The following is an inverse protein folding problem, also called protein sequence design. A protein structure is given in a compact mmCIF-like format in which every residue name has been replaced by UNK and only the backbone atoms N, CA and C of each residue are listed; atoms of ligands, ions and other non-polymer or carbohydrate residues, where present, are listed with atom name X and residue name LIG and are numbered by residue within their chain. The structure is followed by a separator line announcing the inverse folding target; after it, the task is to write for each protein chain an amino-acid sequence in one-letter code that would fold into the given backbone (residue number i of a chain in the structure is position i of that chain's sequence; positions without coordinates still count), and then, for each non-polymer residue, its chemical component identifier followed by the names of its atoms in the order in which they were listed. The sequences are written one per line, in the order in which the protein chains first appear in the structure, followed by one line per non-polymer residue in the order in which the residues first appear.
data_IF_777481490171
#
_entry.id   IF_777481490171
#
_cell.length_a   1.000
_cell.length_b   1.000
_cell.length_c   1.000
_cell.angle_alpha   90.00
_cell.angle_beta   90.00
_cell.angle_gamma   90.00
#
_symmetry.space_group_name_H-M   'P 1'
#
loop_
_entity.id
_entity.type
_entity.pdbx_description
1 polymer ?
#
# COMPACT_ATOMS: atom_id res chain seq x y z
N UNK A 1 13.26 5.85 8.72
CA UNK A 1 12.18 5.45 8.79
C UNK A 1 11.35 6.71 7.77
N UNK A 2 10.64 5.70 7.00
CA UNK A 2 9.46 6.18 6.03
C UNK A 2 7.62 6.12 6.57
N UNK A 3 7.13 7.74 5.79
CA UNK A 3 6.08 7.58 5.77
C UNK A 3 5.22 7.97 4.86
N UNK A 4 3.73 7.58 4.72
CA UNK A 4 3.08 7.55 3.30
C UNK A 4 1.72 8.16 3.74
N UNK A 5 1.35 9.11 2.59
CA UNK A 5 0.03 10.14 3.36
C UNK A 5 -0.89 9.54 2.06
N UNK A 6 -2.64 9.82 2.46
CA UNK A 6 -3.44 9.82 1.69
C UNK A 6 -3.95 9.57 0.19
N UNK A 7 -2.97 11.04 -0.15
CA UNK A 7 -2.51 11.46 -1.63
C UNK A 7 -1.40 10.17 -2.22
N UNK A 8 -0.96 9.62 -1.57
CA UNK A 8 -0.08 8.73 -2.51
C UNK A 8 1.93 9.34 -2.76
N UNK A 9 1.78 9.77 -1.29
CA UNK A 9 3.51 10.26 -1.31
C UNK A 9 3.43 9.61 -0.04
N UNK A 10 5.08 9.96 -0.52
CA UNK A 10 6.62 9.75 0.63
C UNK A 10 7.52 10.25 0.73
N UNK A 11 7.68 10.09 2.38
CA UNK A 11 8.74 11.07 3.02
C UNK A 11 9.18 10.23 3.94
N UNK A 12 10.51 10.46 3.96
CA UNK A 12 11.47 9.68 5.03
C UNK A 12 12.20 11.15 6.25
N UNK A 13 11.58 10.26 7.03
CA UNK A 13 12.78 11.04 8.51
C UNK A 13 13.52 10.23 9.01
N UNK A 14 14.63 11.14 9.74
CA UNK A 14 16.32 10.27 10.39
C UNK A 14 15.41 10.03 12.01
N UNK A 15 15.46 9.25 12.48
CA UNK A 15 14.98 9.00 13.34
C UNK A 15 15.77 9.95 14.91
N UNK A 16 16.64 10.07 14.19
CA UNK A 16 17.48 10.77 15.51
C UNK A 16 17.37 12.41 15.51
N UNK A 17 16.11 12.87 14.66
CA UNK A 17 15.31 13.97 14.73
C UNK A 17 14.40 14.01 15.43
N UNK A 18 13.77 12.46 15.98
CA UNK A 18 12.79 12.54 16.90
C UNK A 18 13.02 12.73 18.45
N UNK A 19 12.01 13.50 18.94
CA UNK A 19 12.18 13.51 20.59
C UNK A 19 12.01 11.88 21.05
N UNK A 20 12.64 11.74 21.74
CA UNK A 20 12.31 11.01 23.09
C UNK A 20 10.60 10.40 23.25
N UNK A 21 10.24 9.30 23.82
CA UNK A 21 9.21 8.66 24.34
C UNK A 21 8.75 9.32 25.65
N UNK A 22 9.51 9.76 26.20
CA UNK A 22 9.62 10.55 27.44
C UNK A 22 8.52 11.66 27.47
N UNK A 23 8.23 12.59 26.36
CA UNK A 23 7.24 13.72 25.87
C UNK A 23 6.02 13.11 25.38
N UNK A 24 5.57 13.61 24.77
CA UNK A 24 4.08 14.07 23.95
C UNK A 24 4.25 13.69 22.89
N UNK A 25 5.47 13.53 22.18
CA UNK A 25 6.02 13.35 20.81
C UNK A 25 5.65 14.96 20.32
N UNK A 26 5.75 14.80 18.74
CA UNK A 26 5.70 16.03 18.48
C UNK A 26 4.71 15.91 16.84
N UNK A 27 4.06 16.97 15.99
CA UNK A 27 3.34 16.45 14.97
C UNK A 27 4.08 16.54 13.76
N UNK A 28 3.75 15.42 13.77
CA UNK A 28 4.30 15.19 11.60
C UNK A 28 4.75 16.55 11.04
N UNK A 29 3.04 17.47 10.71
CA UNK A 29 3.60 18.20 10.48
C UNK A 29 4.29 19.58 10.50
N UNK A 30 4.94 19.29 11.50
CA UNK A 30 6.13 20.39 12.21
C UNK A 30 7.62 19.53 11.16
N UNK A 31 7.42 18.67 10.71
CA UNK A 31 8.18 17.51 9.91
C UNK A 31 8.39 17.83 8.38
N UNK A 32 7.14 17.09 8.28
CA UNK A 32 6.64 17.18 6.89
C UNK A 32 5.50 18.31 6.31
N UNK A 33 5.96 18.33 4.56
CA UNK A 33 4.94 19.89 4.35
C UNK A 33 3.60 18.41 3.33
N UNK A 34 2.80 18.12 3.56
CA UNK A 34 1.41 17.68 3.69
C UNK A 34 0.61 18.84 2.45
N UNK A 35 -0.14 17.64 1.59
CA UNK A 35 -1.09 18.44 0.84
C UNK A 35 -2.39 18.76 1.80
N UNK A 36 -2.74 20.33 1.40
CA UNK A 36 -3.91 20.35 1.86
C UNK A 36 -4.88 19.60 2.15
N UNK A 37 -5.64 18.70 3.22
CA UNK A 37 -6.60 18.10 3.74
C UNK A 37 -5.81 16.44 3.73
N UNK A 38 -4.39 16.34 3.37
CA UNK A 38 -3.79 15.22 3.47
C UNK A 38 -3.88 14.56 5.03
N UNK A 39 -3.75 13.07 5.22
CA UNK A 39 -3.23 12.47 6.79
C UNK A 39 -1.99 11.72 6.26
N UNK A 40 -1.08 10.92 7.04
CA UNK A 40 -0.33 10.32 6.93
C UNK A 40 -1.32 8.81 7.84
N UNK A 41 -1.33 8.00 6.71
CA UNK A 41 -1.69 6.38 6.78
C UNK A 41 -0.94 5.82 7.23
N UNK A 42 0.48 5.73 6.43
CA UNK A 42 1.39 4.46 7.23
C UNK A 42 2.60 4.57 7.47
N UNK A 43 3.35 4.18 7.92
CA UNK A 43 4.72 4.31 8.49
C UNK A 43 5.36 2.77 7.88
N UNK A 44 6.80 3.09 7.77
CA UNK A 44 7.29 1.63 7.04
C UNK A 44 8.82 2.40 7.78
N UNK A 45 9.55 1.37 7.99
CA UNK A 45 11.29 0.97 8.26
C UNK A 45 11.34 -0.41 7.99
N UNK A 46 12.09 -0.42 7.06
CA UNK A 46 12.68 -1.87 6.39
C UNK A 46 14.29 -1.18 6.42
N UNK A 47 14.89 -2.63 5.56
CA UNK A 47 16.17 -2.05 4.75
C UNK A 47 16.46 -1.57 3.66
N UNK A 48 17.15 -0.87 2.80
CA UNK A 48 16.75 -0.35 1.90
C UNK A 48 16.60 -1.02 0.39
N UNK A 49 16.70 -2.38 0.73
CA UNK A 49 16.41 -3.43 -0.87
C UNK A 49 15.08 -4.20 -0.94
N UNK A 50 14.85 -4.19 0.67
CA UNK A 50 13.17 -4.19 1.13
C UNK A 50 12.37 -4.39 0.00
N UNK A 51 11.85 -5.43 -0.40
CA UNK A 51 10.66 -5.28 -1.27
C UNK A 51 9.86 -5.07 -0.83
N UNK A 52 8.48 -4.11 -1.53
CA UNK A 52 7.48 -3.57 -1.07
C UNK A 52 6.36 -3.72 -2.32
N UNK A 53 5.14 -4.09 -2.06
CA UNK A 53 4.19 -3.88 -3.42
C UNK A 53 3.53 -2.89 -2.84
N UNK A 54 3.32 -1.71 -3.57
CA UNK A 54 2.50 -0.65 -3.69
C UNK A 54 1.31 -0.53 -4.19
N UNK A 55 -0.05 -0.17 -4.03
CA UNK A 55 -1.53 -0.01 -4.51
C UNK A 55 -2.08 0.99 -4.17
N UNK A 56 -3.14 1.17 -4.96
CA UNK A 56 -4.21 1.99 -5.00
C UNK A 56 -5.81 0.75 -4.55
N UNK A 57 -6.44 1.19 -4.16
CA UNK A 57 -8.10 0.28 -4.32
C UNK A 57 -8.76 0.55 -5.70
N UNK A 58 -8.57 1.24 -6.24
CA UNK A 58 -8.61 1.32 -8.20
C UNK A 58 -8.34 0.14 -8.57
N UNK A 59 -7.52 -0.98 -8.08
CA UNK A 59 -6.86 -2.31 -8.48
C UNK A 59 -5.70 -2.46 -9.65
N UNK A 60 -4.73 -1.27 -9.01
CA UNK A 60 -3.41 -0.58 -9.66
C UNK A 60 -2.33 -0.65 -8.87
N UNK A 61 -1.14 -1.07 -9.12
CA UNK A 61 -0.02 -1.46 -8.01
C UNK A 61 1.21 -1.30 -8.54
N UNK A 62 2.21 -1.48 -7.88
CA UNK A 62 3.95 -2.12 -8.52
C UNK A 62 4.27 -2.80 -7.54
N UNK A 63 5.71 -3.59 -7.93
CA UNK A 63 6.39 -3.78 -6.92
C UNK A 63 7.58 -2.76 -6.59
N UNK A 64 8.16 -2.11 -6.10
CA UNK A 64 9.52 -1.43 -5.31
C UNK A 64 10.55 -2.25 -4.48
N UNK A 65 11.58 -1.21 -4.02
CA UNK A 65 12.41 -1.18 -2.85
C UNK A 65 11.94 -0.26 -2.03
N UNK A 66 11.76 -0.62 -0.52
CA UNK A 66 11.99 0.50 0.00
C UNK A 66 13.17 2.04 0.08
N UNK A 67 14.09 1.72 -0.72
CA UNK A 67 14.40 2.73 -1.06
C UNK A 67 13.98 3.68 -2.33
N UNK A 68 13.17 2.99 -2.72
CA UNK A 68 12.04 3.90 -3.66
C UNK A 68 10.72 4.66 -2.94
N UNK A 69 10.54 4.79 -1.38
CA UNK A 69 10.15 5.26 -0.86
C UNK A 69 10.78 6.40 -0.11
N UNK A 70 12.00 6.45 -0.01
CA UNK A 70 12.93 7.30 0.76
C UNK A 70 12.74 8.52 0.22
N UNK A 71 12.07 9.69 0.56
CA UNK A 71 12.13 10.78 0.31
C UNK A 71 12.78 12.18 0.94
N UNK A 72 13.79 12.58 1.17
CA UNK A 72 14.30 13.49 2.42
C UNK A 72 13.89 15.36 2.70
N UNK A 73 13.33 15.17 1.16
CA UNK A 73 13.07 16.41 1.21
C UNK A 73 11.66 17.00 1.87
N UNK A 74 11.40 18.11 2.49
CA UNK A 74 9.93 18.44 3.52
C UNK A 74 9.03 17.58 2.84
N UNK A 75 8.43 18.27 1.13
CA UNK A 75 7.53 17.86 0.23
C UNK A 75 7.21 16.50 0.08
N UNK A 76 8.29 15.62 0.17
CA UNK A 76 8.29 14.08 0.03
C UNK A 76 8.30 14.07 -1.14
N UNK A 77 8.07 13.06 -1.94
CA UNK A 77 7.72 12.88 -3.48
C UNK A 77 6.75 11.84 -3.66
N UNK A 78 5.69 12.39 -4.72
CA UNK A 78 4.58 11.30 -5.49
C UNK A 78 5.22 10.10 -5.64
N UNK A 79 4.75 9.11 -4.77
CA UNK A 79 5.33 7.68 -5.11
C UNK A 79 4.44 6.93 -6.32
N UNK A 80 3.10 6.92 -5.57
CA UNK A 80 1.79 6.22 -6.38
C UNK A 80 0.26 7.04 -6.62
N UNK A 81 0.61 7.37 -8.05
CA UNK A 81 -0.63 8.33 -8.35
C UNK A 81 -1.79 7.28 -8.40
N UNK A 82 -2.73 8.16 -7.64
CA UNK A 82 -4.12 7.58 -7.19
C UNK A 82 -5.14 8.10 -8.48
N UNK A 83 -5.94 7.08 -9.00
CA UNK A 83 -7.39 7.44 -9.62
C UNK A 83 -7.97 8.50 -9.02
N UNK A 84 -8.59 8.90 -9.49
CA UNK A 84 -9.91 10.11 -8.85
C UNK A 84 -10.71 9.40 -8.06
N UNK A 85 -10.77 9.47 -6.89
CA UNK A 85 -11.51 9.03 -5.32
C UNK A 85 -10.99 7.37 -4.73
N UNK A 86 -9.41 7.48 -5.56
CA UNK A 86 -9.03 6.54 -5.28
C UNK A 86 -8.15 6.73 -3.75
N UNK A 87 -7.66 5.50 -2.80
CA UNK A 87 -7.29 5.49 -1.63
C UNK A 87 -6.33 4.44 -2.02
N UNK A 88 -4.87 4.59 -1.19
CA UNK A 88 -3.60 4.28 -1.46
C UNK A 88 -3.74 2.61 -0.11
N UNK A 89 -3.83 1.67 -0.73
CA UNK A 89 -3.86 0.57 0.09
C UNK A 89 -2.06 0.21 1.07
N UNK A 90 -2.92 -0.24 2.13
CA UNK A 90 -1.85 -0.66 3.42
C UNK A 90 -0.16 -1.75 2.27
N UNK A 91 0.58 -0.96 1.96
CA UNK A 91 1.86 -0.97 1.85
C UNK A 91 1.65 -2.48 2.58
N UNK A 92 2.48 -3.51 1.33
CA UNK A 92 2.85 -5.07 1.74
C UNK A 92 4.45 -5.40 1.65
N UNK A 93 5.01 -5.96 2.73
CA UNK A 93 6.35 -6.10 2.56
C UNK A 93 6.49 -7.78 1.85
N UNK A 94 7.65 -7.32 0.82
CA UNK A 94 7.53 -9.09 0.26
C UNK A 94 8.34 -9.79 0.65
N UNK A 95 7.89 -10.76 1.53
CA UNK A 95 9.27 -11.74 2.13
C UNK A 95 9.80 -12.65 1.02
N UNK A 96 8.73 -12.95 0.40
CA UNK A 96 9.58 -13.94 -0.76
C UNK A 96 9.17 -13.64 -1.75
N UNK A 97 9.85 -13.66 -2.85
CA UNK A 97 9.57 -13.38 -4.58
C UNK A 97 8.56 -14.66 -5.42
N UNK A 98 8.61 -15.24 -4.59
CA UNK A 98 7.49 -16.50 -4.80
C UNK A 98 6.16 -16.78 -4.30
N UNK A 99 6.03 -15.56 -3.24
CA UNK A 99 4.83 -15.65 -2.79
C UNK A 99 3.71 -15.02 -4.35
N UNK A 100 2.13 -15.40 -3.86
CA UNK A 100 0.96 -14.93 -3.88
C UNK A 100 0.75 -13.69 -3.47
N UNK A 101 -0.08 -13.49 -4.56
CA UNK A 101 -0.45 -11.85 -4.55
C UNK A 101 -2.06 -12.17 -4.76
N UNK A 102 -2.91 -12.00 -3.71
CA UNK A 102 -4.13 -11.98 -3.38
C UNK A 102 -5.13 -10.99 -3.52
N UNK A 103 -5.81 -10.83 -4.45
CA UNK A 103 -6.54 -9.66 -4.50
C UNK A 103 -8.05 -9.98 -4.10
N UNK A 104 -8.92 -9.45 -3.25
CA UNK A 104 -10.30 -9.82 -2.72
C UNK A 104 -10.74 -8.12 -3.54
N UNK A 105 -12.09 -7.88 -3.96
CA UNK A 105 -12.81 -6.78 -4.53
C UNK A 105 -13.95 -6.64 -3.46
N UNK A 106 -14.76 -5.28 -3.29
CA UNK A 106 -15.94 -4.94 -2.86
C UNK A 106 -16.66 -5.59 -3.29
N UNK A 107 -17.21 -6.09 -4.14
CA UNK A 107 -18.05 -7.20 -5.24
C UNK A 107 -17.86 -8.48 -4.86
N UNK A 108 -16.30 -8.70 -3.72
CA UNK A 108 -16.56 -10.08 -3.83
C UNK A 108 -15.64 -11.58 -4.82
N UNK A 109 -14.96 -10.17 -5.98
CA UNK A 109 -14.27 -10.77 -6.66
C UNK A 109 -13.09 -11.37 -6.28
N UNK A 110 -12.38 -12.89 -6.33
CA UNK A 110 -11.34 -12.64 -5.94
C UNK A 110 -10.27 -13.05 -6.91
N UNK A 111 -8.95 -12.89 -7.13
CA UNK A 111 -7.47 -13.09 -7.73
C UNK A 111 -6.48 -13.21 -7.09
N UNK A 112 -5.87 -14.36 -7.37
CA UNK A 112 -4.89 -14.52 -7.07
C UNK A 112 -3.59 -15.46 -8.51
N UNK A 113 -2.57 -14.94 -8.34
CA UNK A 113 -1.19 -14.68 -9.31
C UNK A 113 0.61 -14.46 -8.45
N UNK A 114 1.17 -15.10 -8.72
CA UNK A 114 2.75 -15.18 -8.52
C UNK A 114 2.63 -13.49 -8.39
N UNK A 115 3.59 -12.95 -7.23
CA UNK A 115 4.00 -11.44 -6.68
C UNK A 115 4.79 -10.89 -7.94
N UNK A 116 5.60 -11.90 -8.39
CA UNK A 116 6.75 -11.52 -9.07
C UNK A 116 5.91 -11.12 -10.67
N UNK A 117 5.05 -11.61 -11.03
CA UNK A 117 4.15 -11.40 -12.31
C UNK A 117 4.31 -9.63 -12.22
N UNK A 118 3.80 -9.00 -11.55
CA UNK A 118 3.26 -7.43 -11.46
C UNK A 118 4.68 -6.91 -11.71
N UNK A 119 4.95 -5.40 -12.41
CA UNK A 119 6.36 -5.44 -12.79
C UNK A 119 6.77 -4.01 -12.03
N UNK A 120 7.91 -4.26 -11.89
CA UNK A 120 8.85 -3.10 -10.63
C UNK A 120 8.78 -2.12 -11.19
N UNK A 121 8.58 -0.76 -10.35
CA UNK A 121 8.85 0.39 -10.98
C UNK A 121 9.14 0.92 -9.36
N UNK A 122 9.79 2.24 -9.45
CA UNK A 122 10.37 3.52 -8.53
C UNK A 122 9.02 4.11 -8.05
N UNK A 123 8.08 4.72 -9.08
CA UNK A 123 6.64 5.16 -9.00
C UNK A 123 5.24 5.26 -10.12
N UNK A 124 4.27 5.74 -9.79
CA UNK A 124 3.54 6.09 -10.45
C UNK A 124 2.27 5.20 -10.28
N UNK A 125 1.30 5.24 -11.45
CA UNK A 125 0.00 4.65 -11.31
C UNK A 125 -0.06 3.01 -11.31
N UNK A 126 1.07 2.53 -11.91
CA UNK A 126 1.26 1.07 -11.59
C UNK A 126 0.72 0.64 -12.64
N UNK A 127 0.53 -1.09 -12.66
CA UNK A 127 -0.03 -1.94 -13.48
C UNK A 127 -1.57 -2.64 -12.69
N UNK A 128 -1.92 -2.80 -13.71
CA UNK A 128 -3.69 -3.64 -13.25
C UNK A 128 -3.41 -4.95 -12.45
N UNK A 129 -3.92 -4.54 -11.40
CA UNK A 129 -3.49 -6.22 -10.15
C UNK A 129 -5.09 -7.08 -10.19
N UNK A 130 -6.40 -6.46 -10.26
CA UNK A 130 -7.55 -6.85 -10.65
C UNK A 130 -8.02 -5.94 -11.69
N UNK A 131 -9.14 -6.50 -12.39
CA UNK A 131 -10.18 -5.28 -12.91
C UNK A 131 -10.90 -4.84 -12.38
N UNK A 132 -11.17 -3.37 -12.15
CA UNK A 132 -12.28 -2.80 -11.07
C UNK A 132 -12.66 -1.62 -12.44
N UNK A 133 -14.05 -1.20 -12.88
CA UNK A 133 -14.31 -0.22 -13.92
C UNK A 133 -13.96 0.88 -13.23
N UNK A 134 -13.26 1.82 -13.89
CA UNK A 134 -12.69 3.27 -13.51
C UNK A 134 -13.70 3.81 -12.69
N UNK A 135 -15.53 3.67 -13.41
CA UNK A 135 -16.46 4.47 -13.04
C UNK A 135 -17.31 4.37 -11.67
N UNK A 136 -17.09 2.75 -11.68
CA UNK A 136 -17.06 2.19 -10.15
C UNK A 136 -16.17 2.89 -9.16
N UNK A 137 -15.30 2.54 -9.52
CA UNK A 137 -13.60 2.77 -8.77
C UNK A 137 -14.10 3.98 -7.76
N UNK A 138 -14.49 5.36 -8.88
CA UNK A 138 -14.47 6.41 -8.59
C UNK A 138 -15.54 6.68 -7.82
N UNK A 139 -16.68 6.22 -7.66
CA UNK A 139 -18.02 6.49 -7.01
C UNK A 139 -17.97 5.78 -5.98
N UNK A 140 -17.41 4.92 -5.78
CA UNK A 140 -16.73 3.79 -4.51
C UNK A 140 -18.38 2.96 -4.86
N UNK A 141 -18.66 2.33 -5.63
CA UNK A 141 -19.57 1.29 -6.09
C UNK A 141 -18.68 -0.17 -5.97
N UNK A 142 -17.37 0.13 -6.23
CA UNK A 142 -16.79 -1.16 -6.09
C UNK A 142 -15.28 -0.99 -6.02
N UNK A 143 -14.37 -1.67 -5.54
CA UNK A 143 -12.99 -1.47 -4.91
C UNK A 143 -12.23 -2.28 -4.79
N UNK A 144 -10.97 -2.65 -4.73
CA UNK A 144 -10.08 -3.07 -3.94
C UNK A 144 -10.10 -3.51 -2.73
N UNK A 145 -11.10 -4.58 -1.82
CA UNK A 145 -11.62 -4.10 -0.61
C UNK A 145 -10.31 -4.68 0.47
N UNK A 146 -9.42 -6.12 -0.25
CA UNK A 146 -8.18 -6.88 0.59
C UNK A 146 -7.15 -7.07 -0.38
N UNK A 147 -5.84 -7.04 -0.30
CA UNK A 147 -4.84 -7.51 -1.27
C UNK A 147 -3.42 -7.59 -0.16
N UNK A 148 -3.26 -8.85 0.12
CA UNK A 148 -2.31 -10.08 0.48
C UNK A 148 -1.28 -10.61 0.05
N UNK A 149 -0.22 -10.53 0.35
CA UNK A 149 1.12 -11.27 -0.41
C UNK A 149 0.94 -12.50 0.87
N UNK A 150 0.90 -13.24 0.16
CA UNK A 150 1.07 -14.60 1.21
C UNK A 150 1.80 -16.53 0.29
N UNK A 151 2.23 -16.76 1.19
CA UNK A 151 2.85 -17.88 1.02
C UNK A 151 1.95 -19.29 0.07
N UNK A 152 2.40 -19.63 -1.40
CA UNK A 152 1.21 -20.59 -2.08
C UNK A 152 0.92 -21.50 -1.35
N UNK A 153 1.00 -22.09 -0.63
CA UNK A 153 0.06 -22.96 0.24
C UNK A 153 -0.43 -22.62 2.00
N UNK A 154 -0.59 -21.21 1.81
CA UNK A 154 -1.18 -20.42 3.09
C UNK A 154 -3.05 -20.87 3.12
N UNK A 155 -3.51 -20.68 4.01
CA UNK A 155 -4.86 -21.66 4.50
C UNK A 155 -5.39 -19.59 4.24
N UNK A 156 -6.90 -19.77 3.36
CA UNK A 156 -7.27 -18.66 3.95
C UNK A 156 -8.86 -18.59 5.11
N UNK A 157 -9.10 -18.59 5.97
CA UNK A 157 -10.55 -18.51 6.28
C UNK A 157 -11.27 -16.79 6.71
N UNK A 158 -12.12 -16.93 5.89
CA UNK A 158 -12.84 -15.65 5.72
C UNK A 158 -14.20 -15.69 6.17
N UNK A 159 -14.32 -14.58 7.07
CA UNK A 159 -15.33 -14.30 7.87
C UNK A 159 -16.33 -13.16 7.71
N UNK A 160 -17.58 -13.63 7.36
CA UNK A 160 -18.64 -12.14 7.08
C UNK A 160 -19.82 -12.46 7.91
N UNK A 161 -19.64 -11.42 9.10
CA UNK A 161 -21.06 -11.53 10.17
C UNK A 161 -20.31 -13.30 11.05
N UNK A 162 -21.61 -13.37 11.03
CA UNK A 162 -21.96 -15.37 10.82
C UNK A 162 -21.48 -16.01 10.24
N UNK A 163 -21.12 -16.21 8.93
CA UNK A 163 -20.54 -17.33 7.88
C UNK A 163 -19.61 -17.04 7.96
N UNK A 164 -18.97 -17.92 7.87
CA UNK A 164 -17.28 -18.90 7.73
C UNK A 164 -17.04 -19.35 6.37
N UNK A 165 -16.37 -19.38 5.05
CA UNK A 165 -15.62 -19.70 4.65
C UNK A 165 -14.20 -20.05 4.02
N UNK A 166 -13.54 -21.28 4.04
CA UNK A 166 -12.58 -21.17 4.31
C UNK A 166 -12.17 -21.87 2.75
N UNK A 167 -10.76 -21.36 2.46
CA UNK A 167 -10.37 -21.64 0.88
C UNK A 167 -8.82 -22.01 1.38
N UNK A 168 -8.40 -23.19 0.76
CA UNK A 168 -7.91 -24.32 0.90
C UNK A 168 -7.13 -24.13 -0.31
N UNK A 169 -5.68 -24.04 -0.46
CA UNK A 169 -4.78 -23.98 -1.76
C UNK A 169 -5.51 -24.96 -3.21
#
# INVERSE_FOLDING_TARGET
MVFIDTTGRSYAIDPITLPSARGQGEPLTGKLTLPPGATVEHMLMEGDDQKLLMASDAGYGFVCTFNDLVARNRAGKALITLPENAHVMPPLVIEDEHDMLLAITQAGRMLMFPVDSLPQLSKGKGNKIINIPSAEAAKGDDGLAHLYVLPPQSTLTIHVGKRQNQTAP
#
